data_IF_727146806152
#
_entry.id   IF_727146806152
#
_cell.length_a   1.000
_cell.length_b   1.000
_cell.length_c   1.000
_cell.angle_alpha   90.00
_cell.angle_beta   90.00
_cell.angle_gamma   90.00
#
_symmetry.space_group_name_H-M   'P 1'
#
loop_
_entity.id
_entity.type
_entity.pdbx_description
1 polymer ?
#
# COMPACT_ATOMS: atom_id res chain seq x y z
N UNK A 1 0.40 30.10 21.99
CA UNK A 1 1.03 28.41 21.15
C UNK A 1 0.85 29.03 19.71
N UNK A 2 1.81 28.31 19.09
CA UNK A 2 2.33 28.25 17.47
C UNK A 2 1.46 26.89 16.97
N UNK A 3 1.26 27.28 15.84
CA UNK A 3 0.37 26.25 15.07
C UNK A 3 1.72 25.41 14.78
N UNK A 4 1.13 23.83 14.62
CA UNK A 4 1.82 22.64 14.55
C UNK A 4 2.37 23.33 13.25
N UNK A 5 3.62 22.81 12.55
CA UNK A 5 4.49 22.99 11.51
C UNK A 5 4.87 21.96 11.09
N UNK A 6 5.14 20.83 11.39
CA UNK A 6 5.10 19.34 10.50
C UNK A 6 4.71 18.08 11.35
N UNK A 7 4.39 17.19 10.47
CA UNK A 7 3.83 16.17 10.71
C UNK A 7 5.02 14.98 10.49
N UNK A 8 5.10 14.31 11.52
CA UNK A 8 5.57 13.16 11.52
C UNK A 8 5.54 11.51 11.20
N UNK A 9 5.33 10.92 10.43
CA UNK A 9 4.91 10.04 10.51
C UNK A 9 5.95 8.89 10.53
N UNK A 10 5.53 7.85 11.17
CA UNK A 10 7.08 6.38 10.88
C UNK A 10 6.60 5.07 11.47
N UNK A 11 6.83 4.28 10.59
CA UNK A 11 6.52 3.18 10.61
C UNK A 11 7.31 1.83 11.91
N UNK A 12 6.62 1.18 12.17
CA UNK A 12 6.84 0.18 13.39
C UNK A 12 8.62 0.10 12.74
N UNK A 13 9.33 -0.41 14.21
CA UNK A 13 10.94 -0.58 14.03
C UNK A 13 10.87 -1.95 13.18
N UNK A 14 9.88 -3.13 13.59
CA UNK A 14 10.03 -4.21 13.17
C UNK A 14 9.69 -4.20 11.34
N UNK A 15 9.46 -3.60 10.65
CA UNK A 15 9.18 -3.35 9.18
C UNK A 15 10.54 -3.27 8.52
N UNK A 16 11.41 -2.83 9.39
CA UNK A 16 12.77 -2.62 8.92
C UNK A 16 13.58 -3.90 8.34
N UNK A 17 12.81 -5.00 9.57
CA UNK A 17 14.19 -6.60 9.80
C UNK A 17 12.63 -6.98 8.73
N UNK A 18 11.32 -6.90 8.70
CA UNK A 18 10.78 -7.66 7.72
C UNK A 18 10.88 -7.60 6.26
N UNK A 19 11.43 -6.41 5.65
CA UNK A 19 11.99 -6.22 4.38
C UNK A 19 13.28 -6.80 3.77
N UNK A 20 13.28 -7.35 2.83
CA UNK A 20 14.84 -7.78 2.34
C UNK A 20 15.13 -7.28 1.09
N UNK A 21 15.80 -5.85 0.87
CA UNK A 21 15.93 -5.03 0.07
C UNK A 21 16.66 -5.29 -1.00
N UNK A 22 17.35 -6.31 -0.60
CA UNK A 22 18.67 -6.64 -1.68
C UNK A 22 18.04 -7.80 -2.48
N UNK A 23 17.11 -8.06 -2.44
CA UNK A 23 16.20 -9.47 -2.99
C UNK A 23 15.35 -8.70 -4.19
N UNK A 24 15.65 -9.07 -5.40
CA UNK A 24 14.64 -9.13 -6.20
C UNK A 24 13.20 -9.84 -6.41
N UNK A 25 12.02 -9.56 -6.25
CA UNK A 25 11.17 -9.77 -6.21
C UNK A 25 10.23 -10.00 -7.89
N UNK A 26 10.79 -10.81 -8.90
CA UNK A 26 10.34 -10.74 -10.03
C UNK A 26 9.13 -11.39 -10.09
N UNK A 27 8.18 -12.01 -9.41
CA UNK A 27 7.23 -12.31 -9.88
C UNK A 27 5.91 -11.47 -9.27
N UNK A 28 4.92 -10.98 -9.76
CA UNK A 28 3.73 -10.72 -9.03
C UNK A 28 3.46 -11.28 -7.90
N UNK A 29 3.38 -12.65 -7.98
CA UNK A 29 2.90 -13.21 -7.06
C UNK A 29 3.65 -12.86 -5.30
N UNK A 30 5.26 -12.94 -5.49
CA UNK A 30 6.19 -12.70 -4.53
C UNK A 30 6.03 -11.17 -3.68
N UNK A 31 5.68 -10.28 -5.52
CA UNK A 31 5.55 -8.48 -4.64
C UNK A 31 3.96 -8.91 -3.42
N UNK A 32 2.42 -9.36 -3.96
CA UNK A 32 1.84 -9.11 -3.02
C UNK A 32 1.77 -10.22 -2.06
N UNK A 33 2.71 -11.44 -1.87
CA UNK A 33 2.76 -12.54 -0.59
C UNK A 33 3.33 -11.33 -0.03
N UNK A 34 4.40 -10.60 -0.23
CA UNK A 34 5.36 -9.48 0.80
C UNK A 34 4.21 -8.52 1.37
N UNK A 35 3.52 -7.65 0.44
CA UNK A 35 2.54 -7.47 1.08
C UNK A 35 1.59 -7.72 2.31
N UNK A 36 0.96 -8.90 1.80
CA UNK A 36 0.09 -9.82 2.49
C UNK A 36 1.09 -10.01 4.19
N UNK A 37 2.19 -10.61 3.81
CA UNK A 37 3.27 -11.34 5.00
C UNK A 37 3.45 -9.58 5.90
N UNK A 38 3.66 -8.53 5.70
CA UNK A 38 3.47 -7.23 6.38
C UNK A 38 2.11 -6.95 7.19
N UNK A 39 1.26 -6.70 5.90
CA UNK A 39 -0.50 -6.60 6.40
C UNK A 39 -0.47 -7.56 7.95
N UNK A 40 -0.50 -9.00 7.94
CA UNK A 40 -0.57 -10.03 8.89
C UNK A 40 0.49 -9.86 10.22
N UNK A 41 2.06 -9.41 9.95
CA UNK A 41 2.67 -8.84 10.95
C UNK A 41 2.17 -7.76 11.88
N UNK A 42 1.68 -6.71 10.88
CA UNK A 42 1.01 -6.05 11.35
C UNK A 42 0.05 -6.47 12.99
N UNK A 43 -1.09 -7.00 12.15
CA UNK A 43 -1.99 -7.46 13.25
C UNK A 43 -0.68 -8.67 14.57
N UNK A 44 -0.34 -9.25 14.08
CA UNK A 44 0.61 -10.08 15.22
C UNK A 44 1.43 -9.29 15.96
N UNK A 45 2.11 -8.38 15.66
CA UNK A 45 2.52 -7.24 16.79
C UNK A 45 1.71 -5.94 17.36
N UNK A 46 0.29 -5.88 16.70
CA UNK A 46 -0.64 -4.96 17.19
C UNK A 46 -0.01 -3.67 16.92
N UNK A 47 0.77 -3.24 15.92
CA UNK A 47 1.17 -2.06 15.60
C UNK A 47 0.02 -1.37 14.51
N UNK A 48 -0.98 -1.99 14.01
CA UNK A 48 -1.83 -1.34 13.63
C UNK A 48 -3.23 -2.06 12.22
N UNK A 49 -3.62 -2.02 11.53
CA UNK A 49 -4.61 -2.48 10.73
C UNK A 49 -4.09 -3.12 10.10
N UNK A 50 -5.38 -4.32 9.60
CA UNK A 50 -4.91 -5.63 8.47
C UNK A 50 -4.49 -5.09 6.81
N UNK A 51 -3.26 -4.15 6.96
CA UNK A 51 -2.83 -3.79 5.70
C UNK A 51 -1.44 -3.76 5.27
N UNK A 52 -0.90 -3.33 4.43
CA UNK A 52 0.51 -3.97 3.75
C UNK A 52 0.40 -3.62 2.60
N UNK A 53 1.48 -2.93 1.84
CA UNK A 53 2.13 -2.22 0.96
C UNK A 53 3.21 -1.77 0.61
N UNK A 54 3.64 -2.33 -0.33
CA UNK A 54 5.04 -1.93 -1.31
C UNK A 54 5.51 -1.52 -2.48
N UNK A 55 5.82 -0.73 -2.73
CA UNK A 55 6.69 0.01 -3.92
C UNK A 55 8.01 -0.62 -4.51
N UNK A 56 7.99 -1.04 -5.32
CA UNK A 56 8.99 -1.79 -6.40
C UNK A 56 10.00 -1.22 -7.09
N UNK A 57 11.08 -0.83 -7.24
CA UNK A 57 11.90 -0.28 -8.39
C UNK A 57 11.57 -0.91 -10.04
N UNK A 58 11.87 -0.62 -10.66
CA UNK A 58 12.74 -1.71 -12.10
C UNK A 58 13.40 -2.32 -11.98
N UNK A 59 13.97 -2.73 -11.52
CA UNK A 59 14.86 -3.99 -10.82
C UNK A 59 14.22 -4.82 -9.66
N UNK A 60 12.75 -4.91 -9.60
CA UNK A 60 12.01 -6.13 -8.82
C UNK A 60 12.69 -5.52 -7.77
N UNK A 61 13.30 -4.92 -6.92
CA UNK A 61 14.05 -4.42 -5.58
C UNK A 61 12.72 -3.75 -4.68
N UNK A 62 12.71 -3.71 -3.50
CA UNK A 62 11.83 -3.00 -2.33
C UNK A 62 12.35 -1.30 -2.49
N UNK A 63 11.56 -0.69 -3.13
CA UNK A 63 12.18 1.30 -2.81
C UNK A 63 11.77 1.42 -1.34
N UNK A 64 10.69 0.76 -1.06
CA UNK A 64 9.90 1.44 0.30
C UNK A 64 8.69 0.55 0.04
N UNK A 65 8.46 0.17 1.78
CA UNK A 65 7.29 -0.50 2.63
C UNK A 65 6.69 0.49 3.19
N UNK A 66 5.11 0.12 3.35
CA UNK A 66 4.72 0.79 4.66
C UNK A 66 3.00 -0.27 5.35
N UNK A 67 2.82 -0.11 6.11
CA UNK A 67 2.11 -1.05 6.89
C UNK A 67 0.71 0.52 7.21
N UNK A 68 -0.36 -0.40 7.26
CA UNK A 68 -1.12 0.50 8.33
C UNK A 68 -1.08 1.03 9.77
N UNK A 69 -1.09 2.32 9.59
CA UNK A 69 -0.71 2.89 11.19
C UNK A 69 -1.00 4.43 11.41
N UNK A 70 -2.89 4.02 11.42
CA UNK A 70 -3.58 5.09 11.69
C UNK A 70 -3.65 5.44 12.87
N UNK A 71 -4.71 4.45 13.78
CA UNK A 71 -4.70 4.91 15.04
C UNK A 71 -3.63 4.80 16.12
N UNK A 72 -1.87 4.23 15.81
CA UNK A 72 -1.19 4.92 16.53
C UNK A 72 -0.38 6.02 16.32
N UNK A 73 -0.64 6.35 14.97
CA UNK A 73 -0.12 7.70 14.26
C UNK A 73 -1.10 9.13 14.82
N UNK A 74 -2.35 8.34 15.32
CA UNK A 74 -3.66 9.92 15.18
C UNK A 74 -3.85 10.45 13.90
N UNK A 75 -3.90 9.51 13.11
CA UNK A 75 -4.01 10.23 11.51
C UNK A 75 -4.89 9.78 10.41
N UNK A 76 -5.89 9.75 9.83
CA UNK A 76 -6.59 8.86 8.84
C UNK A 76 -5.96 8.52 7.58
N UNK A 77 -4.74 10.08 7.52
CA UNK A 77 -3.74 9.79 6.27
C UNK A 77 -3.05 8.67 6.01
N UNK A 78 -2.84 7.55 7.03
CA UNK A 78 -1.20 6.40 7.15
C UNK A 78 -1.59 5.37 7.08
N UNK A 79 -2.62 5.39 6.02
CA UNK A 79 -2.69 4.19 4.98
C UNK A 79 -1.35 3.45 4.79
N UNK A 80 -1.82 1.96 4.51
CA UNK A 80 -0.30 1.29 3.91
C UNK A 80 0.08 1.79 2.95
N UNK A 81 -0.66 1.76 1.99
CA UNK A 81 -0.05 2.43 0.46
C UNK A 81 0.62 3.79 0.81
N UNK A 82 -0.38 4.90 1.21
CA UNK A 82 0.19 6.27 1.49
C UNK A 82 1.74 6.37 2.61
N UNK A 83 1.97 5.18 3.42
CA UNK A 83 2.94 5.35 3.85
C UNK A 83 4.36 4.73 3.08
N UNK A 84 3.75 3.65 1.98
CA UNK A 84 5.08 3.55 1.06
C UNK A 84 4.91 4.26 0.17
N UNK A 85 4.17 5.10 -0.46
CA UNK A 85 4.03 5.99 -1.36
C UNK A 85 5.11 7.24 -1.33
N UNK A 86 5.09 7.84 0.15
CA UNK A 86 5.55 8.93 1.13
C UNK A 86 6.90 8.90 0.84
N UNK A 87 6.88 7.30 1.73
CA UNK A 87 8.68 6.83 1.75
C UNK A 87 9.60 7.03 0.69
N UNK A 88 8.40 6.27 -0.68
CA UNK A 88 9.03 6.09 -2.01
C UNK A 88 9.62 7.60 -2.30
N UNK A 89 8.76 8.40 -2.23
CA UNK A 89 8.76 9.63 -3.11
C UNK A 89 10.30 10.28 -2.16
N UNK A 90 10.06 9.82 -0.46
CA UNK A 90 11.60 10.32 0.15
C UNK A 90 12.86 10.03 0.00
N UNK A 91 12.93 8.73 -0.81
CA UNK A 91 13.89 7.64 -1.01
C UNK A 91 14.49 8.07 -1.97
N UNK A 92 13.60 8.61 -3.12
CA UNK A 92 13.59 8.63 -4.49
C UNK A 92 14.20 10.42 -5.07
N UNK A 93 13.39 11.22 -3.85
CA UNK A 93 13.48 12.19 -3.84
C UNK A 93 12.81 12.70 -5.19
N UNK A 94 12.00 12.18 -5.76
CA UNK A 94 10.92 13.07 -6.38
C UNK A 94 9.51 12.89 -6.00
N UNK A 95 8.28 13.73 -6.23
CA UNK A 95 7.17 13.74 -6.16
C UNK A 95 6.19 12.29 -7.34
N UNK A 96 6.45 12.55 -7.85
CA UNK A 96 5.96 11.73 -9.07
C UNK A 96 7.51 10.69 -9.66
N UNK A 97 6.90 9.22 -8.82
CA UNK A 97 7.83 8.59 -8.84
C UNK A 97 8.72 7.63 -9.90
N UNK A 98 7.50 7.43 -11.23
CA UNK A 98 7.99 7.03 -12.64
C UNK A 98 8.91 8.04 -13.19
N UNK A 99 9.20 9.38 -12.98
CA UNK A 99 9.64 10.71 -13.65
C UNK A 99 10.72 10.48 -13.16
N UNK A 100 11.87 10.98 -14.03
CA UNK A 100 12.77 11.21 -13.66
C UNK A 100 12.79 12.96 -13.88
N UNK A 101 13.95 13.74 -13.11
CA UNK A 101 13.96 15.10 -12.56
C UNK A 101 13.75 16.15 -14.16
N UNK A 102 13.78 15.26 -15.06
CA UNK A 102 13.52 15.59 -16.67
C UNK A 102 12.24 15.37 -17.36
N UNK A 103 11.35 14.91 -16.30
CA UNK A 103 10.00 14.66 -16.65
C UNK A 103 9.85 13.19 -17.43
N UNK A 104 10.93 12.57 -17.71
CA UNK A 104 11.02 11.27 -18.44
C UNK A 104 10.46 10.01 -17.96
N UNK A 105 9.80 9.25 -18.49
CA UNK A 105 9.62 7.62 -17.55
C UNK A 105 10.92 7.32 -17.33
N UNK A 106 10.76 6.63 -16.02
CA UNK A 106 11.86 5.95 -15.58
C UNK A 106 11.72 4.86 -14.82
N UNK A 107 10.99 4.07 -14.94
CA UNK A 107 10.08 2.65 -14.73
C UNK A 107 10.27 1.74 -15.14
N UNK A 108 9.19 0.50 -15.23
CA UNK A 108 8.24 0.32 -13.99
C UNK A 108 8.65 0.81 -13.04
N UNK A 109 7.79 1.13 -12.02
CA UNK A 109 7.62 1.41 -10.79
C UNK A 109 6.15 0.80 -10.25
N UNK A 110 6.10 -0.18 -9.42
CA UNK A 110 5.04 -1.46 -8.79
C UNK A 110 4.37 -1.08 -7.55
N UNK A 111 3.55 -0.76 -7.14
CA UNK A 111 2.73 -1.03 -6.27
C UNK A 111 2.17 -2.22 -5.97
N UNK A 112 2.39 -2.88 -5.16
CA UNK A 112 2.04 -4.41 -4.27
C UNK A 112 1.00 -3.64 -2.99
N UNK A 113 0.13 -4.13 -2.71
CA UNK A 113 -1.14 -4.13 -1.66
C UNK A 113 -1.58 -5.06 -1.02
N UNK A 114 -1.69 -5.37 -0.19
CA UNK A 114 -2.43 -6.96 0.22
C UNK A 114 -3.84 -6.80 0.10
N UNK A 115 -4.83 -5.48 -0.18
CA UNK A 115 -6.02 -5.44 -0.36
C UNK A 115 -6.08 -3.97 -1.66
N UNK A 116 -7.34 -4.14 -2.09
CA UNK A 116 -7.57 -2.81 -3.69
C UNK A 116 -7.60 -1.08 -2.48
N UNK A 117 -7.12 -0.89 -2.99
CA UNK A 117 -6.65 0.58 -2.13
C UNK A 117 -8.23 1.89 -2.35
N UNK A 118 -8.74 2.12 -1.12
CA UNK A 118 -9.55 2.65 -0.81
C UNK A 118 -9.46 4.02 -1.45
N UNK A 119 -10.52 4.53 -1.51
CA UNK A 119 -10.71 6.43 -2.50
C UNK A 119 -9.63 6.86 -1.93
N UNK A 120 -9.14 7.45 -0.84
CA UNK A 120 -8.19 7.61 -0.71
C UNK A 120 -6.65 7.50 -1.18
N UNK A 121 -6.24 5.91 -1.01
CA UNK A 121 -4.82 5.53 -2.04
C UNK A 121 -5.08 5.15 -2.87
N UNK A 122 -7.03 5.53 -3.59
CA UNK A 122 -6.51 5.65 -5.27
C UNK A 122 -6.19 6.63 -5.64
N UNK A 123 -7.08 7.66 -4.96
CA UNK A 123 -5.86 9.40 -5.59
C UNK A 123 -4.61 8.98 -5.22
N UNK A 124 -4.04 8.70 -4.47
CA UNK A 124 -2.56 9.22 -4.30
C UNK A 124 -1.74 7.95 -4.97
N UNK A 125 -2.47 6.88 -5.46
CA UNK A 125 -1.71 6.01 -6.57
C UNK A 125 -1.61 7.06 -7.82
N UNK A 126 -2.75 7.30 -8.48
CA UNK A 126 -2.19 8.49 -9.16
C UNK A 126 -1.39 9.57 -9.61
N UNK A 127 -1.77 10.01 -7.70
CA UNK A 127 -0.63 11.55 -7.80
C UNK A 127 0.94 10.68 -7.66
N UNK A 128 1.24 9.22 -7.46
CA UNK A 128 2.63 9.32 -6.84
C UNK A 128 3.33 8.89 -8.31
N UNK A 129 2.28 8.62 -8.81
CA UNK A 129 2.72 8.25 -10.33
C UNK A 129 3.79 6.25 -10.38
N UNK A 130 3.00 5.51 -9.70
CA UNK A 130 3.26 4.19 -10.42
C UNK A 130 2.54 3.59 -11.46
N UNK A 131 3.08 2.76 -12.27
CA UNK A 131 3.28 2.08 -13.77
C UNK A 131 2.58 0.98 -13.47
N UNK A 132 2.12 -0.09 -12.56
CA UNK A 132 1.31 -0.94 -12.49
C UNK A 132 1.13 -1.13 -10.61
N UNK A 133 -0.40 -1.58 -10.49
CA UNK A 133 -0.86 -1.85 -9.03
C UNK A 133 -1.20 -3.20 -9.24
N UNK A 134 -0.43 -4.12 -8.31
CA UNK A 134 -1.03 -5.67 -7.97
C UNK A 134 -1.77 -5.28 -6.67
N UNK A 135 -2.86 -5.82 -7.09
CA UNK A 135 -3.83 -6.31 -5.65
C UNK A 135 -4.24 -7.93 -5.35
N UNK A 136 -4.04 -7.98 -4.02
CA UNK A 136 -4.40 -8.97 -3.10
C UNK A 136 -6.05 -9.48 -3.02
N UNK A 137 -6.57 -8.93 -1.91
CA UNK A 137 -7.81 -9.01 -1.36
C UNK A 137 -8.75 -7.54 -2.37
N UNK A 138 -10.10 -8.28 -2.66
CA UNK A 138 -10.70 -7.13 -3.16
C UNK A 138 -11.88 -5.96 -1.97
N UNK A 139 -12.36 -4.96 -2.39
CA UNK A 139 -12.77 -4.15 -1.74
C UNK A 139 -13.88 -4.87 -1.11
N UNK A 140 -14.57 -5.83 -2.06
CA UNK A 140 -15.93 -6.17 -1.26
C UNK A 140 -15.59 -7.88 -0.15
N UNK A 141 -13.97 -8.04 -0.06
CA UNK A 141 -13.76 -8.63 0.61
C UNK A 141 -13.20 -8.06 1.76
N UNK A 142 -12.94 -6.91 1.65
CA UNK A 142 -12.37 -5.80 2.84
C UNK A 142 -13.99 -5.85 3.83
N UNK A 143 -15.05 -5.42 2.82
CA UNK A 143 -16.14 -4.80 3.81
C UNK A 143 -16.99 -6.19 4.28
N UNK A 144 -16.80 -6.91 3.76
CA UNK A 144 -17.34 -8.69 4.23
C UNK A 144 -16.60 -9.28 5.92
N UNK A 145 -15.48 -8.90 5.59
CA UNK A 145 -14.28 -9.39 6.60
C UNK A 145 -14.39 -8.63 8.08
N UNK A 146 -13.88 -7.01 7.52
CA UNK A 146 -13.69 -6.41 8.48
C UNK A 146 -14.51 -4.85 8.94
N UNK A 147 -15.61 -5.51 8.03
CA UNK A 147 -16.70 -4.23 7.76
C UNK A 147 -16.04 -2.63 7.39
N UNK A 148 -14.70 -2.40 7.62
CA UNK A 148 -14.17 -0.86 6.78
C UNK A 148 -14.87 -0.57 5.17
N UNK A 149 -15.15 0.80 5.31
CA UNK A 149 -15.84 1.52 4.34
C UNK A 149 -14.75 1.89 3.73
N UNK A 150 -14.72 1.36 2.47
CA UNK A 150 -13.25 1.97 1.17
C UNK A 150 -13.63 3.28 0.50
N UNK A 151 -14.99 3.69 0.60
CA UNK A 151 -15.60 5.35 -0.13
C UNK A 151 -15.73 4.84 -1.49
N UNK A 152 -16.08 6.47 -2.02
CA UNK A 152 -16.43 6.03 -3.39
C UNK A 152 -15.27 6.01 -4.21
N UNK A 153 -15.50 5.26 -5.15
CA UNK A 153 -14.51 4.99 -6.40
C UNK A 153 -15.44 4.95 -7.41
N UNK A 154 -15.25 5.72 -8.73
CA UNK A 154 -15.69 5.76 -10.51
C UNK A 154 -15.61 3.96 -10.19
N UNK A 155 -17.11 4.11 -11.55
CA UNK A 155 -17.28 2.72 -11.53
C UNK A 155 -17.05 1.78 -12.48
N UNK A 156 -16.05 2.50 -12.99
CA UNK A 156 -14.85 1.92 -14.30
C UNK A 156 -13.39 2.58 -13.35
N UNK A 157 -13.27 2.10 -12.07
CA UNK A 157 -11.82 2.53 -11.55
C UNK A 157 -9.97 2.15 -12.18
N UNK A 158 -10.92 0.96 -12.49
CA UNK A 158 -9.99 0.12 -13.25
C UNK A 158 -9.78 0.76 -14.41
N UNK A 159 -10.43 0.89 -15.69
CA UNK A 159 -10.64 1.55 -16.99
C UNK A 159 -9.91 2.91 -16.77
N UNK A 160 -10.09 4.02 -15.58
CA UNK A 160 -9.97 5.35 -14.84
C UNK A 160 -7.64 5.19 -14.67
N UNK A 161 -7.81 3.95 -14.33
CA UNK A 161 -6.32 3.84 -13.99
C UNK A 161 -5.76 3.58 -14.95
N UNK A 162 -6.34 2.53 -16.42
CA UNK A 162 -5.54 2.47 -17.42
C UNK A 162 -5.28 3.66 -18.42
N UNK A 163 -6.26 4.77 -18.36
CA UNK A 163 -5.88 5.74 -19.75
C UNK A 163 -5.18 6.58 -18.47
N UNK A 164 -4.69 6.59 -17.43
CA UNK A 164 -3.49 7.18 -16.58
C UNK A 164 -1.93 6.36 -17.39
N UNK A 165 -2.67 5.18 -17.84
CA UNK A 165 -1.21 4.51 -18.62
C UNK A 165 -0.79 3.53 -16.68
N UNK A 166 -1.64 3.26 -15.70
CA UNK A 166 -1.37 2.83 -14.52
C UNK A 166 -2.26 0.99 -14.67
N UNK A 167 -1.85 0.07 -15.01
CA UNK A 167 -1.61 -1.46 -15.19
C UNK A 167 -2.45 -1.66 -13.49
N UNK A 168 -3.73 -2.29 -13.45
CA UNK A 168 -4.24 -2.76 -12.21
C UNK A 168 -4.35 -4.36 -12.26
N UNK A 169 -3.92 -4.87 -11.84
CA UNK A 169 -3.78 -6.59 -11.41
C UNK A 169 -4.48 -6.45 -10.25
N UNK A 170 -5.16 -7.98 -10.51
CA UNK A 170 -5.85 -8.06 -9.11
C UNK A 170 -6.14 -9.37 -8.51
N UNK A 171 -6.78 -10.06 -7.43
CA UNK A 171 -6.53 -11.18 -7.51
C UNK A 171 -5.79 -12.36 -6.87
N UNK A 172 -4.55 -11.83 -6.70
CA UNK A 172 -3.02 -11.98 -6.99
C UNK A 172 -2.93 -12.47 -5.22
N UNK A 173 -2.90 -14.07 -5.18
CA UNK A 173 -2.96 -14.46 -3.56
C UNK A 173 -4.19 -14.20 -2.41
N UNK A 174 -5.13 -13.84 -3.56
CA UNK A 174 -6.46 -13.43 -2.46
C UNK A 174 -6.78 -14.03 -1.90
N UNK A 175 -6.91 -15.61 -1.81
CA UNK A 175 -7.48 -16.28 -0.08
C UNK A 175 -6.04 -15.65 0.62
N UNK A 176 -5.12 -15.86 0.73
CA UNK A 176 -4.16 -15.57 1.52
C UNK A 176 -4.38 -14.15 1.90
N UNK A 177 -5.06 -12.87 1.12
CA UNK A 177 -4.94 -11.86 1.88
C UNK A 177 -6.40 -11.61 2.70
N UNK A 178 -7.40 -12.81 2.23
CA UNK A 178 -9.14 -12.30 2.92
C UNK A 178 -8.14 -13.29 3.88
N UNK A 179 -7.80 -14.49 4.47
CA UNK A 179 -7.49 -14.69 5.54
C UNK A 179 -6.88 -13.59 6.40
N UNK A 180 -5.80 -12.86 6.54
CA UNK A 180 -5.45 -12.02 7.20
C UNK A 180 -6.46 -10.60 7.87
N UNK A 181 -7.71 -10.34 6.47
CA UNK A 181 -8.67 -9.60 7.15
C UNK A 181 -9.74 -10.53 7.83
N UNK A 182 -9.93 -11.89 7.67
CA UNK A 182 -10.57 -12.68 8.27
C UNK A 182 -10.58 -12.07 10.30
N UNK A 183 -8.58 -12.62 10.01
CA UNK A 183 -8.40 -12.60 11.33
C UNK A 183 -8.10 -11.40 12.19
N UNK A 184 -8.57 -10.20 11.49
CA UNK A 184 -8.79 -9.11 11.88
C UNK A 184 -10.42 -8.92 12.35
N UNK A 185 -11.04 -9.69 11.39
CA UNK A 185 -12.61 -8.97 12.03
C UNK A 185 -13.12 -9.64 12.95
N UNK A 186 -12.49 -11.11 12.96
CA UNK A 186 -12.99 -11.92 13.71
C UNK A 186 -12.07 -11.81 15.58
N UNK A 187 -11.37 -11.15 15.70
CA UNK A 187 -10.43 -10.86 16.58
C UNK A 187 -10.71 -9.88 17.37
N UNK A 188 -11.53 -9.22 17.02
CA UNK A 188 -12.11 -7.80 17.38
C UNK A 188 -11.43 -6.38 17.02
N UNK A 189 -10.94 -6.72 15.64
CA UNK A 189 -10.21 -5.33 15.43
C UNK A 189 -10.92 -3.91 15.53
N UNK A 190 -10.31 -2.86 16.11
CA UNK A 190 -11.09 -1.28 16.21
C UNK A 190 -10.89 -1.22 14.67
N UNK A 191 -12.21 -0.56 14.45
CA UNK A 191 -12.50 0.07 13.32
C UNK A 191 -12.04 1.89 13.36
N UNK A 192 -12.00 2.58 12.29
CA UNK A 192 -11.32 3.57 12.63
C UNK A 192 -11.78 4.71 11.17
#
# INVERSE_FOLDING_TARGET
MSLPASVALRLPEWVHGAVDRDRAYASDGDKVALAIGLAARNLDEATGGPFGAVVFGPDDRVVAAGVNVVLPQSTSLAHAENMAYMLAQQALGRARINLDDDGRPCGPYVLATSAQPCCQCYGATVWAGVDRLLIGARAEDVHELTEFDEGPLPADWTGELARRGIEGVRDIARDAAREVLAAYGSGGGQRY
#
